data_IF_423335511295
#
_entry.id   IF_423335511295
#
_cell.length_a   1.000
_cell.length_b   1.000
_cell.length_c   1.000
_cell.angle_alpha   90.00
_cell.angle_beta   90.00
_cell.angle_gamma   90.00
#
_symmetry.space_group_name_H-M   'P 1'
#
loop_
_entity.id
_entity.type
_entity.pdbx_description
1 polymer ?
#
# COMPACT_ATOMS: atom_id res chain seq x y z
N UNK A 1 -17.64 -3.84 14.45
CA UNK A 1 -16.00 -3.95 14.59
C UNK A 1 -15.37 -3.56 13.24
N UNK A 2 -14.57 -2.30 13.12
CA UNK A 2 -14.13 -1.56 12.32
C UNK A 2 -12.55 -1.33 12.20
N UNK A 3 -11.62 -1.55 11.19
CA UNK A 3 -10.70 -0.74 10.87
C UNK A 3 -10.50 0.17 10.60
N UNK A 4 -9.38 0.69 11.89
CA UNK A 4 -8.64 2.03 11.53
C UNK A 4 -7.51 2.20 10.37
N UNK A 5 -8.02 2.34 9.29
CA UNK A 5 -7.34 2.42 8.40
C UNK A 5 -6.35 3.98 8.51
N UNK A 6 -6.64 4.86 9.22
CA UNK A 6 -5.47 5.80 9.20
C UNK A 6 -4.32 5.66 10.02
N UNK A 7 -4.55 5.26 11.02
CA UNK A 7 -3.22 3.88 11.75
C UNK A 7 -2.73 3.78 11.01
N UNK A 8 -3.32 2.74 10.61
CA UNK A 8 -1.90 1.74 9.07
C UNK A 8 -1.30 2.69 8.14
N UNK A 9 -2.28 3.69 7.97
CA UNK A 9 -1.44 5.04 6.73
C UNK A 9 -0.66 5.73 7.49
N UNK A 10 -0.68 6.04 8.65
CA UNK A 10 0.42 6.91 9.22
C UNK A 10 1.92 6.50 9.43
N UNK A 11 1.47 4.46 9.85
CA UNK A 11 2.83 3.85 10.10
C UNK A 11 3.36 3.85 8.98
N UNK A 12 3.06 3.40 7.41
CA UNK A 12 3.45 2.95 6.46
C UNK A 12 3.01 1.32 6.80
N UNK A 13 2.04 0.89 7.24
CA UNK A 13 1.49 -0.59 7.30
C UNK A 13 0.64 -1.37 6.63
N UNK A 14 1.04 -2.45 6.14
CA UNK A 14 0.41 -3.29 4.98
C UNK A 14 -0.99 -3.96 6.03
N UNK A 15 -2.25 -3.46 5.39
CA UNK A 15 -3.18 -4.17 5.59
C UNK A 15 -3.38 -5.59 5.16
N UNK A 16 -2.78 -6.70 6.26
CA UNK A 16 -3.18 -7.93 5.50
C UNK A 16 -3.64 -9.00 6.48
N UNK A 17 -5.25 -8.13 7.42
CA UNK A 17 -6.19 -8.70 8.27
C UNK A 17 -7.39 -9.14 7.42
N UNK A 18 -7.91 -9.92 7.51
CA UNK A 18 -9.62 -10.35 7.34
C UNK A 18 -10.67 -8.90 7.42
N UNK A 19 -10.31 -7.99 8.58
CA UNK A 19 -10.89 -7.20 8.12
C UNK A 19 -10.99 -6.16 6.91
N UNK A 20 -10.21 -6.21 5.98
CA UNK A 20 -10.35 -5.23 5.04
C UNK A 20 -10.47 -6.08 3.77
N UNK A 21 -12.04 -6.38 3.73
CA UNK A 21 -12.77 -6.80 2.11
C UNK A 21 -11.97 -6.26 0.94
N UNK A 22 -11.40 -5.52 0.90
CA UNK A 22 -10.61 -5.30 -0.74
C UNK A 22 -11.95 -4.30 -0.99
N UNK A 23 -12.78 -3.30 -0.78
CA UNK A 23 -13.77 -2.63 -1.45
C UNK A 23 -13.11 -1.30 -1.99
N UNK A 24 -12.14 -1.37 -1.33
CA UNK A 24 -11.34 0.26 -2.09
C UNK A 24 -11.87 1.81 -1.31
N UNK A 25 -12.42 1.74 -0.72
CA UNK A 25 -12.95 3.16 -0.54
C UNK A 25 -11.79 4.03 0.40
N UNK A 26 -11.07 3.22 1.08
CA UNK A 26 -10.02 4.11 1.82
C UNK A 26 -9.06 4.28 0.77
N UNK A 27 -8.84 4.08 -0.38
CA UNK A 27 -7.57 4.09 -1.68
C UNK A 27 -8.17 5.20 -2.28
N UNK A 28 -9.58 5.33 -2.41
CA UNK A 28 -10.16 6.10 -3.53
C UNK A 28 -10.25 7.54 -2.48
N UNK A 29 -10.55 7.78 -1.03
CA UNK A 29 -10.81 8.87 -0.47
C UNK A 29 -9.15 9.67 0.26
N UNK A 30 -8.32 8.77 -0.01
CA UNK A 30 -7.29 9.11 0.76
C UNK A 30 -6.43 10.51 -0.18
N UNK A 31 -6.52 11.51 0.39
CA UNK A 31 -5.76 12.87 -0.38
C UNK A 31 -4.43 13.07 -0.82
N UNK A 32 -3.46 11.81 0.17
CA UNK A 32 -2.47 11.69 0.10
C UNK A 32 -1.62 10.38 -0.89
N UNK A 33 -2.84 9.40 -1.60
CA UNK A 33 -2.20 8.67 -1.87
C UNK A 33 -1.68 7.52 -1.22
N UNK A 34 -1.35 7.75 -0.35
CA UNK A 34 -0.90 6.79 0.70
C UNK A 34 -0.99 5.42 0.41
N UNK A 35 -2.54 4.89 0.71
CA UNK A 35 -3.33 3.85 0.28
C UNK A 35 -3.41 3.15 -0.97
N UNK A 36 -2.52 1.98 -1.43
CA UNK A 36 -3.09 1.22 -2.65
C UNK A 36 -3.56 -0.04 -2.34
N UNK A 37 -4.30 0.12 -3.27
CA UNK A 37 -5.17 -1.54 -2.84
C UNK A 37 -4.53 -2.09 -3.81
N UNK A 38 -3.88 -3.14 -3.43
CA UNK A 38 -3.01 -4.09 -4.44
C UNK A 38 -4.25 -5.63 -4.25
N UNK A 39 -4.73 -5.84 -5.53
CA UNK A 39 -5.83 -6.66 -5.33
C UNK A 39 -4.97 -7.70 -5.91
N UNK A 40 -3.85 -8.42 -5.54
CA UNK A 40 -3.38 -9.93 -5.78
C UNK A 40 -2.55 -10.60 -5.10
N UNK A 41 -1.85 -11.85 -5.54
CA UNK A 41 -1.43 -12.49 -4.83
C UNK A 41 -0.06 -11.36 -4.04
N UNK A 42 0.19 -11.95 -2.76
CA UNK A 42 1.14 -11.36 -1.89
C UNK A 42 2.86 -11.37 -2.91
N UNK A 43 3.17 -12.20 -3.39
CA UNK A 43 4.79 -12.34 -4.58
C UNK A 43 4.22 -10.91 -5.45
N UNK A 44 5.46 -9.86 -4.92
CA UNK A 44 5.26 -8.52 -6.06
C UNK A 44 4.89 -7.41 -5.40
N UNK A 45 3.91 -7.97 -4.00
CA UNK A 45 3.81 -6.12 -3.43
C UNK A 45 4.90 -5.50 -2.51
N UNK A 46 4.41 -4.37 -3.07
CA UNK A 46 5.45 -2.92 -2.56
C UNK A 46 5.81 -3.10 -1.07
N UNK A 47 6.36 -3.17 -0.28
CA UNK A 47 6.78 -3.35 0.86
C UNK A 47 6.78 -1.76 1.66
N UNK A 48 6.22 -0.85 2.33
CA UNK A 48 5.92 0.19 2.80
C UNK A 48 6.98 0.68 3.71
N UNK A 49 7.88 -0.45 4.21
CA UNK A 49 9.40 -0.06 4.72
C UNK A 49 10.43 0.50 3.44
N UNK A 50 9.77 0.42 1.97
CA UNK A 50 10.67 0.89 1.04
C UNK A 50 9.81 2.56 1.00
N UNK A 51 10.08 3.39 1.62
CA UNK A 51 9.95 4.31 1.70
C UNK A 51 10.02 5.08 0.08
N UNK A 52 9.23 4.98 -0.87
CA UNK A 52 9.73 5.86 -2.06
C UNK A 52 9.86 7.60 -1.80
N UNK A 53 10.29 8.09 -1.14
CA UNK A 53 10.98 9.48 -1.30
C UNK A 53 11.60 9.72 -2.68
N UNK A 54 10.87 10.57 -3.20
CA UNK A 54 10.72 10.78 -4.77
C UNK A 54 12.06 10.67 -5.41
N UNK A 55 12.86 10.24 -4.92
CA UNK A 55 14.42 10.23 -5.34
C UNK A 55 15.05 9.19 -5.24
N UNK A 56 14.49 7.94 -5.05
CA UNK A 56 15.34 6.91 -5.22
C UNK A 56 14.86 5.58 -6.11
N UNK A 57 15.98 5.66 -7.58
CA UNK A 57 15.80 4.55 -8.45
C UNK A 57 15.83 3.01 -8.49
N UNK A 58 14.72 2.83 -7.40
CA UNK A 58 14.28 1.53 -7.01
C UNK A 58 12.87 1.38 -8.09
N UNK A 59 11.99 2.32 -8.24
CA UNK A 59 11.10 1.91 -8.84
C UNK A 59 11.60 1.42 -10.26
N UNK A 60 12.19 2.18 -10.92
CA UNK A 60 12.51 1.80 -12.59
C UNK A 60 13.22 0.38 -11.94
N UNK A 61 13.66 -0.05 -11.13
CA UNK A 61 14.62 -1.72 -11.17
C UNK A 61 13.00 -2.86 -10.85
N UNK A 62 12.27 -3.09 -9.97
CA UNK A 62 10.74 -3.11 -10.02
C UNK A 62 10.23 -3.15 -11.32
N UNK A 63 10.02 -1.98 -11.91
CA UNK A 63 9.26 -2.10 -13.70
C UNK A 63 9.88 -2.78 -14.61
N UNK A 64 11.47 -2.50 -14.31
CA UNK A 64 12.08 -3.64 -15.50
C UNK A 64 12.46 -4.91 -15.26
N UNK A 65 12.19 -5.66 -13.81
CA UNK A 65 12.02 -6.90 -13.27
C UNK A 65 11.29 -7.60 -13.71
N UNK A 66 11.79 -8.43 -15.15
CA UNK A 66 10.62 -9.18 -15.84
C UNK A 66 10.45 -10.49 -15.49
#
# INVERSE_FOLDING_TARGET
>A
MGIDVRAYAQKGENIIRASCVGCGICSAVCPRGVLKLENGPETGRINPNDILLGNDVDLMDLVNQK
#
